data_IF_411790062069
#
_entry.id   IF_411790062069
#
_cell.length_a   1.000
_cell.length_b   1.000
_cell.length_c   1.000
_cell.angle_alpha   90.00
_cell.angle_beta   90.00
_cell.angle_gamma   90.00
#
_symmetry.space_group_name_H-M   'P 1'
#
loop_
_entity.id
_entity.type
_entity.pdbx_description
1 polymer ?
#
# COMPACT_ATOMS: atom_id res chain seq x y z
N UNK A 1 -17.89 -14.13 3.44
CA UNK A 1 -16.66 -13.22 3.98
C UNK A 1 -17.21 -12.08 4.25
N UNK A 2 -16.58 -11.76 5.76
CA UNK A 2 -16.76 -10.33 5.92
C UNK A 2 -16.10 -9.16 5.60
N UNK A 3 -14.60 -9.82 5.30
CA UNK A 3 -13.62 -8.93 5.01
C UNK A 3 -12.77 -10.20 3.93
N UNK A 4 -12.05 -9.00 3.31
CA UNK A 4 -10.75 -9.58 2.64
C UNK A 4 -9.38 -9.39 3.69
N UNK A 5 -8.77 -11.21 3.56
CA UNK A 5 -7.49 -11.15 3.89
C UNK A 5 -6.17 -10.80 3.61
N UNK A 6 -5.15 -10.09 3.59
CA UNK A 6 -4.33 -10.30 3.38
C UNK A 6 -2.74 -10.41 4.19
N UNK A 7 -1.74 -11.32 3.64
CA UNK A 7 -0.82 -12.05 4.41
C UNK A 7 0.15 -10.97 4.43
N UNK A 8 1.26 -10.87 5.42
CA UNK A 8 2.27 -10.71 5.37
C UNK A 8 3.46 -11.64 5.41
N UNK A 9 4.27 -12.01 4.34
CA UNK A 9 5.08 -12.99 3.58
C UNK A 9 5.79 -12.31 3.33
N UNK A 10 6.88 -11.04 4.03
CA UNK A 10 7.88 -10.97 3.82
C UNK A 10 9.14 -11.41 4.57
N UNK A 11 9.98 -11.84 4.39
CA UNK A 11 11.40 -12.15 5.06
C UNK A 11 12.62 -11.98 3.91
N UNK A 12 13.86 -11.94 5.01
CA UNK A 12 15.13 -11.79 4.07
C UNK A 12 15.66 -12.92 3.43
N UNK A 13 15.46 -14.38 3.85
CA UNK A 13 15.36 -15.82 3.43
C UNK A 13 14.03 -15.73 2.19
N UNK A 14 14.38 -15.60 0.83
CA UNK A 14 13.31 -16.24 -0.50
C UNK A 14 12.95 -17.37 0.43
N UNK A 15 13.49 -18.55 0.95
CA UNK A 15 13.01 -19.97 0.72
C UNK A 15 11.64 -19.90 2.06
N UNK A 16 11.73 -18.72 2.90
CA UNK A 16 10.63 -18.12 3.92
C UNK A 16 9.57 -17.78 3.37
N UNK A 17 10.02 -16.34 2.20
CA UNK A 17 8.76 -15.91 1.60
C UNK A 17 7.66 -16.75 0.98
N UNK A 18 7.99 -18.09 0.35
CA UNK A 18 7.79 -18.54 -0.54
C UNK A 18 6.93 -19.67 0.35
N UNK A 19 7.10 -20.23 1.62
CA UNK A 19 6.45 -20.94 2.39
C UNK A 19 5.55 -20.17 2.76
N UNK A 20 5.67 -19.22 3.52
CA UNK A 20 4.60 -18.11 4.04
C UNK A 20 3.72 -18.06 3.02
N UNK A 21 4.03 -17.35 1.62
CA UNK A 21 3.27 -17.63 0.46
C UNK A 21 2.38 -18.70 0.22
N UNK A 22 3.07 -20.07 0.58
CA UNK A 22 2.11 -21.02 0.29
C UNK A 22 1.06 -21.64 1.43
N UNK A 23 1.64 -20.88 2.67
CA UNK A 23 0.87 -21.31 3.82
C UNK A 23 -0.45 -19.85 3.61
N UNK A 24 -0.38 -19.35 3.19
CA UNK A 24 -1.49 -18.31 3.04
C UNK A 24 -2.22 -18.33 1.90
N UNK A 25 -1.68 -19.06 0.74
CA UNK A 25 -2.31 -19.69 -0.38
C UNK A 25 -3.53 -20.91 0.04
N UNK A 26 -2.83 -21.79 0.96
CA UNK A 26 -3.59 -22.96 1.24
C UNK A 26 -4.76 -22.70 2.20
N UNK A 27 -4.65 -21.62 3.29
CA UNK A 27 -5.90 -21.19 4.19
C UNK A 27 -6.95 -20.33 3.33
N UNK A 28 -6.40 -19.99 2.42
CA UNK A 28 -7.67 -19.17 1.71
C UNK A 28 -7.29 -17.40 1.71
N UNK A 29 -6.37 -16.84 1.68
CA UNK A 29 -5.86 -15.88 1.99
C UNK A 29 -6.32 -15.04 0.43
N UNK A 30 -7.06 -14.04 0.42
CA UNK A 30 -7.41 -13.27 -0.63
C UNK A 30 -5.93 -12.60 -1.25
N UNK A 31 -4.78 -12.38 -1.01
CA UNK A 31 -3.60 -11.71 -1.38
C UNK A 31 -2.57 -11.79 -0.23
N UNK A 32 -1.11 -11.89 -0.19
CA UNK A 32 0.32 -11.81 0.05
C UNK A 32 0.55 -10.13 -0.39
N UNK A 33 0.91 -9.94 0.94
CA UNK A 33 2.04 -8.73 0.82
C UNK A 33 3.73 -9.36 1.08
N UNK A 34 4.69 -8.51 0.32
CA UNK A 34 5.70 -8.96 0.37
C UNK A 34 6.95 -7.19 -0.04
N UNK A 35 7.34 -6.98 1.22
CA UNK A 35 8.45 -5.99 1.55
C UNK A 35 9.23 -6.17 -0.14
N UNK A 36 9.72 -5.41 -0.89
CA UNK A 36 11.13 -5.54 -1.76
C UNK A 36 12.09 -5.36 -0.60
N UNK A 37 13.46 -6.38 -0.44
CA UNK A 37 14.47 -7.15 0.21
C UNK A 37 14.92 -6.01 1.06
N UNK A 38 16.23 -6.00 1.52
CA UNK A 38 17.32 -5.11 1.70
C UNK A 38 18.19 -5.46 0.65
N UNK A 39 18.74 -4.73 0.28
CA UNK A 39 19.64 -4.88 -1.35
C UNK A 39 21.05 -4.45 -0.20
N UNK A 40 22.07 -4.82 -0.30
CA UNK A 40 23.63 -4.49 0.04
C UNK A 40 24.05 -3.39 -0.65
N UNK A 41 24.01 -3.97 -2.21
CA UNK A 41 24.36 -3.70 -3.34
C UNK A 41 23.48 -2.94 -4.04
N UNK A 42 23.67 -1.60 -4.38
CA UNK A 42 22.55 -0.59 -4.86
C UNK A 42 22.82 -0.43 -6.91
N UNK A 43 23.54 -1.54 -7.21
CA UNK A 43 23.73 -1.66 -8.57
C UNK A 43 22.72 -2.66 -9.06
N UNK A 44 21.96 -1.89 -10.43
CA UNK A 44 21.04 -2.70 -10.67
C UNK A 44 20.22 -2.89 -9.82
N UNK A 45 19.54 -2.43 -8.99
CA UNK A 45 18.05 -2.36 -8.22
C UNK A 45 17.08 -3.21 -8.93
N UNK A 46 16.69 -2.37 -9.75
CA UNK A 46 15.19 -2.60 -10.74
C UNK A 46 15.33 -3.86 -11.53
N UNK A 47 16.39 -4.26 -11.95
CA UNK A 47 16.75 -5.41 -12.51
C UNK A 47 16.60 -7.10 -11.67
N UNK A 48 17.17 -6.64 -10.37
CA UNK A 48 17.43 -7.37 -9.22
C UNK A 48 15.95 -7.11 -8.76
N UNK A 49 15.44 -6.06 -8.80
CA UNK A 49 13.83 -6.39 -8.01
C UNK A 49 12.77 -7.06 -8.96
N UNK A 50 12.81 -7.07 -10.48
CA UNK A 50 11.84 -7.50 -11.43
C UNK A 50 12.15 -8.59 -11.23
N UNK A 51 13.36 -9.06 -11.13
CA UNK A 51 13.42 -10.69 -11.19
C UNK A 51 13.13 -11.75 -9.67
N UNK A 52 13.35 -10.85 -8.52
CA UNK A 52 13.09 -11.47 -7.22
C UNK A 52 11.42 -11.76 -7.19
N UNK A 53 10.60 -10.34 -7.60
CA UNK A 53 9.34 -10.58 -7.51
C UNK A 53 8.34 -11.53 -8.57
N UNK A 54 9.40 -11.61 -10.13
CA UNK A 54 9.10 -12.57 -11.05
C UNK A 54 9.29 -13.89 -10.54
N UNK A 55 10.23 -14.40 -9.98
CA UNK A 55 10.41 -15.41 -9.23
C UNK A 55 9.56 -16.19 -7.77
N UNK A 56 9.16 -15.13 -7.18
CA UNK A 56 8.12 -15.25 -6.97
C UNK A 56 6.83 -15.54 -7.16
N UNK A 57 6.19 -14.47 -8.30
CA UNK A 57 5.03 -14.87 -8.66
C UNK A 57 4.98 -16.18 -9.50
N UNK A 58 5.93 -16.52 -9.79
CA UNK A 58 6.40 -17.67 -10.43
C UNK A 58 5.76 -18.96 -9.67
N UNK A 59 5.91 -18.82 -8.70
CA UNK A 59 5.84 -20.52 -7.89
C UNK A 59 4.50 -20.14 -6.68
N UNK A 60 3.93 -19.10 -6.48
CA UNK A 60 2.54 -19.05 -5.78
C UNK A 60 2.03 -18.86 -7.02
N UNK A 61 0.42 -18.73 -6.83
CA UNK A 61 -0.92 -18.78 -7.05
C UNK A 61 -1.87 -18.07 -6.72
N UNK A 62 -1.35 -16.96 -6.18
CA UNK A 62 -2.06 -15.80 -5.29
C UNK A 62 -1.65 -14.14 -5.30
N UNK A 63 -2.72 -13.25 -5.30
CA UNK A 63 -2.61 -12.28 -5.87
C UNK A 63 -1.19 -11.29 -4.99
N UNK A 64 -0.19 -10.93 -5.62
CA UNK A 64 1.13 -10.45 -4.75
C UNK A 64 0.68 -8.41 -4.27
N UNK A 65 0.63 -8.31 -3.23
CA UNK A 65 0.93 -6.67 -3.60
C UNK A 65 2.29 -6.36 -2.45
N UNK A 66 2.89 -5.39 -3.45
CA UNK A 66 4.61 -5.29 -3.00
C UNK A 66 4.45 -3.87 -1.87
N UNK A 67 5.13 -4.14 -1.14
CA UNK A 67 5.54 -2.97 -0.40
C UNK A 67 6.89 -2.44 -0.10
N UNK A 68 6.79 -0.92 -0.67
CA UNK A 68 7.92 -0.59 -1.10
C UNK A 68 8.05 0.77 -0.12
N UNK A 69 9.27 1.09 0.60
CA UNK A 69 9.14 2.67 1.28
C UNK A 69 10.51 2.83 1.30
N UNK A 70 10.86 4.26 0.98
CA UNK A 70 12.12 4.37 1.42
C UNK A 70 13.78 4.56 1.91
N UNK A 71 12.75 3.86 3.17
CA UNK A 71 13.84 2.81 4.27
C UNK A 71 15.17 2.24 3.95
N UNK A 72 14.76 1.62 2.94
CA UNK A 72 15.60 0.28 2.39
C UNK A 72 16.67 1.18 1.45
N UNK A 73 17.70 2.82 1.60
CA UNK A 73 18.11 3.68 0.80
C UNK A 73 17.94 3.13 -0.73
N UNK A 74 17.17 2.80 -1.20
CA UNK A 74 16.36 3.39 -2.68
C UNK A 74 15.11 3.21 -2.78
N UNK A 75 14.95 4.20 -4.02
CA UNK A 75 13.19 4.23 -4.35
C UNK A 75 13.08 3.38 -5.83
N UNK A 76 12.29 2.61 -5.98
CA UNK A 76 11.73 2.11 -7.24
C UNK A 76 10.87 3.55 -7.92
N UNK A 77 11.34 3.90 -9.28
CA UNK A 77 10.54 4.92 -10.49
C UNK A 77 9.22 4.44 -10.53
N UNK A 78 8.46 5.08 -10.79
CA UNK A 78 7.10 4.50 -11.08
C UNK A 78 7.42 3.57 -12.24
N UNK A 79 7.96 3.81 -13.73
CA UNK A 79 7.90 3.09 -14.31
C UNK A 79 8.76 1.71 -14.05
N UNK A 80 9.14 1.69 -13.17
CA UNK A 80 10.08 0.56 -12.54
C UNK A 80 9.19 -1.01 -12.14
N UNK A 81 8.14 -0.23 -11.25
CA UNK A 81 6.82 -0.21 -10.60
C UNK A 81 5.87 -0.64 -11.20
N UNK A 82 5.61 0.15 -12.57
CA UNK A 82 5.01 -0.40 -13.65
C UNK A 82 4.95 -1.87 -14.18
N UNK A 83 6.62 -1.84 -14.69
CA UNK A 83 6.96 -2.99 -15.41
C UNK A 83 6.88 -4.16 -14.45
N UNK A 84 7.35 -4.51 -13.35
CA UNK A 84 7.02 -5.68 -12.35
C UNK A 84 5.70 -5.97 -11.96
N UNK A 85 4.80 -5.23 -12.43
CA UNK A 85 2.64 -4.81 -12.53
C UNK A 85 2.60 -5.60 -13.92
N UNK A 86 3.40 -5.69 -14.44
CA UNK A 86 2.88 -6.62 -15.70
C UNK A 86 3.50 -8.48 -15.28
N UNK A 87 3.73 -8.78 -14.28
CA UNK A 87 4.10 -9.84 -13.86
C UNK A 87 2.46 -9.94 -13.66
N UNK A 88 2.00 -11.17 -14.09
CA UNK A 88 0.36 -11.41 -13.52
C UNK A 88 -0.20 -11.82 -12.39
N UNK A 89 0.35 -12.03 -11.56
CA UNK A 89 0.04 -12.13 -10.36
C UNK A 89 0.34 -11.10 -8.83
N UNK A 90 0.81 -10.23 -9.92
CA UNK A 90 1.00 -8.81 -8.95
C UNK A 90 0.21 -7.62 -9.51
N UNK A 91 -0.52 -7.41 -8.12
CA UNK A 91 -2.31 -7.04 -7.81
C UNK A 91 -2.09 -5.63 -7.62
N UNK A 92 -1.09 -5.43 -6.50
CA UNK A 92 -1.01 -3.95 -5.83
C UNK A 92 0.29 -3.37 -5.28
N UNK A 93 0.21 -2.27 -5.27
CA UNK A 93 1.48 -1.62 -4.23
C UNK A 93 1.64 -1.00 -3.59
N UNK A 94 2.05 -1.34 -2.02
CA UNK A 94 1.92 0.19 -1.45
C UNK A 94 3.28 1.11 -1.49
N UNK A 95 3.01 1.53 -1.69
CA UNK A 95 4.37 2.64 -2.21
C UNK A 95 4.08 4.08 -1.52
N UNK A 96 5.01 3.70 -0.42
CA UNK A 96 5.15 4.97 0.58
C UNK A 96 6.61 6.18 -0.29
N UNK A 97 5.96 7.16 -1.42
CA UNK A 97 6.93 7.88 -1.91
C UNK A 97 5.86 9.48 -1.51
N UNK A 98 6.78 9.82 -2.12
CA UNK A 98 5.58 11.58 -2.33
C UNK A 98 4.52 11.23 -3.62
N UNK A 99 4.07 12.44 -3.56
CA UNK A 99 2.69 12.87 -4.33
C UNK A 99 3.01 12.31 -6.05
N UNK A 100 3.98 12.80 -6.28
CA UNK A 100 4.43 12.87 -7.69
C UNK A 100 4.23 11.69 -8.48
N UNK A 101 5.72 10.54 -7.59
CA UNK A 101 5.86 9.38 -7.57
C UNK A 101 4.24 8.47 -7.96
N UNK A 102 3.49 8.54 -6.83
CA UNK A 102 2.69 7.51 -5.97
C UNK A 102 1.41 8.03 -7.54
N UNK A 103 1.13 9.25 -7.86
CA UNK A 103 0.31 9.67 -8.72
C UNK A 103 0.64 8.97 -10.64
N UNK A 104 1.79 9.63 -10.65
CA UNK A 104 2.74 9.47 -11.83
C UNK A 104 2.33 7.43 -12.30
N UNK A 105 2.74 7.02 -11.09
CA UNK A 105 2.58 5.27 -11.15
C UNK A 105 0.89 4.80 -11.36
N UNK A 106 -0.02 5.41 -10.58
CA UNK A 106 -1.30 5.22 -11.09
C UNK A 106 -2.05 5.61 -11.88
N UNK A 107 -1.30 6.37 -13.05
CA UNK A 107 -1.69 6.87 -14.12
C UNK A 107 -1.34 5.90 -14.87
N UNK A 108 0.13 5.61 -14.91
CA UNK A 108 1.01 4.90 -16.54
C UNK A 108 -0.35 3.13 -15.78
N UNK A 109 -0.11 2.71 -14.79
CA UNK A 109 -0.53 1.31 -14.44
C UNK A 109 -2.26 1.34 -13.89
N UNK A 110 -2.59 2.87 -15.14
CA UNK A 110 -4.20 2.52 -14.29
C UNK A 110 -4.70 1.47 -15.41
N UNK A 111 -6.00 0.79 -14.45
CA UNK A 111 -6.55 -0.72 -14.53
C UNK A 111 -5.83 -1.94 -14.55
N UNK A 112 -3.62 -2.20 -14.29
CA UNK A 112 -2.82 -3.39 -13.93
C UNK A 112 -2.75 -3.37 -12.76
N UNK A 113 -2.46 -2.12 -11.68
CA UNK A 113 -2.18 -2.32 -10.45
C UNK A 113 -3.04 -1.49 -9.17
N UNK A 114 -3.15 -2.00 -8.51
CA UNK A 114 -4.09 -0.91 -7.36
C UNK A 114 -2.68 -0.26 -6.75
N UNK A 115 -2.36 0.77 -6.67
CA UNK A 115 -1.45 1.87 -6.36
C UNK A 115 -2.08 2.59 -4.67
N UNK A 116 -1.40 2.27 -3.49
CA UNK A 116 -1.67 2.68 -2.18
C UNK A 116 -0.79 2.95 -1.62
N UNK A 117 -0.90 4.17 -0.54
CA UNK A 117 0.45 4.65 0.52
C UNK A 117 -0.27 4.27 1.71
N UNK A 118 0.78 4.45 2.71
CA UNK A 118 0.61 4.26 4.13
C UNK A 118 -0.05 5.53 4.96
N UNK A 119 -0.28 6.85 3.77
CA UNK A 119 -0.75 8.44 4.76
C UNK A 119 -1.98 8.46 4.68
N UNK A 120 -2.44 8.79 5.69
CA UNK A 120 -4.19 9.07 5.82
C UNK A 120 -4.16 10.76 5.34
N UNK A 121 -3.31 11.25 5.34
CA UNK A 121 -3.62 13.14 4.98
C UNK A 121 -3.94 13.05 3.88
N UNK A 122 -3.66 11.91 2.65
CA UNK A 122 -3.46 12.27 1.41
C UNK A 122 -5.23 11.70 0.77
N UNK A 123 -5.28 10.46 1.69
CA UNK A 123 -6.24 9.46 1.40
C UNK A 123 -7.73 10.02 0.50
N UNK A 124 -8.59 11.22 0.94
CA UNK A 124 -9.66 11.54 0.71
C UNK A 124 -8.85 12.23 -0.76
N UNK A 125 -8.26 13.19 -0.42
CA UNK A 125 -7.46 13.82 -1.85
C UNK A 125 -6.76 12.73 -3.16
N UNK A 126 -6.73 11.69 -2.76
CA UNK A 126 -6.01 9.93 -3.96
C UNK A 126 -7.13 9.69 -4.42
N UNK A 127 -8.38 9.73 -3.19
CA UNK A 127 -9.72 8.84 -3.67
C UNK A 127 -10.44 9.95 -4.93
N UNK A 128 -10.21 11.50 -4.80
CA UNK A 128 -11.31 12.02 -5.75
C UNK A 128 -10.24 12.20 -6.88
N UNK A 129 -9.11 12.80 -7.19
CA UNK A 129 -8.15 13.05 -7.93
C UNK A 129 -7.89 11.72 -8.97
N UNK A 130 -7.43 10.34 -8.27
CA UNK A 130 -6.87 9.64 -8.52
C UNK A 130 -7.42 8.22 -8.46
N UNK A 131 -8.62 8.28 -8.26
CA UNK A 131 -9.71 7.31 -8.71
C UNK A 131 -9.05 5.94 -7.41
N UNK A 132 -8.96 6.14 -6.29
CA UNK A 132 -8.16 4.91 -5.50
C UNK A 132 -9.66 4.40 -4.66
N UNK A 133 -9.45 3.02 -4.59
CA UNK A 133 -10.43 2.28 -3.63
C UNK A 133 -9.76 1.06 -2.43
N UNK A 134 -8.86 1.30 -2.64
CA UNK A 134 -8.02 0.46 -1.49
C UNK A 134 -6.83 1.09 -0.48
N UNK A 135 -7.04 1.02 0.48
CA UNK A 135 -6.03 1.72 1.44
C UNK A 135 -4.99 0.68 2.79
N UNK A 136 -3.73 0.81 1.63
CA UNK A 136 -3.57 -0.30 2.79
C UNK A 136 -2.48 0.74 3.54
N UNK A 137 -2.83 0.94 4.28
CA UNK A 137 -2.39 1.83 5.97
C UNK A 137 -1.54 1.20 6.52
N UNK A 138 -1.05 2.02 7.90
CA UNK A 138 0.01 1.52 8.45
C UNK A 138 -1.18 1.83 10.08
N UNK A 139 -0.34 1.87 11.33
CA UNK A 139 -1.17 1.79 12.52
C UNK A 139 -2.06 3.15 12.81
N UNK A 140 -1.51 4.12 13.01
CA UNK A 140 -2.52 4.91 13.54
C UNK A 140 -3.80 5.52 12.64
N UNK A 141 -3.75 5.27 11.12
CA UNK A 141 -5.45 5.37 10.64
C UNK A 141 -6.19 4.22 11.53
N UNK A 142 -5.94 3.09 11.87
CA UNK A 142 -6.83 2.14 12.41
C UNK A 142 -7.23 2.59 13.49
N UNK A 143 -6.57 3.47 14.62
CA UNK A 143 -6.80 4.04 15.52
C UNK A 143 -7.64 5.39 15.22
N UNK A 144 -7.86 6.01 14.06
CA UNK A 144 -8.46 7.03 13.95
C UNK A 144 -9.92 6.77 13.71
N UNK A 145 -10.28 5.15 13.65
CA UNK A 145 -11.75 4.57 13.71
C UNK A 145 -11.94 3.42 14.64
N UNK A 146 -12.95 3.74 15.16
CA UNK A 146 -13.53 2.79 16.59
C UNK A 146 -15.13 2.36 16.25
N UNK A 147 -15.34 1.11 16.61
CA UNK A 147 -16.69 0.58 17.24
C UNK A 147 -17.88 2.07 17.12
N UNK A 148 -17.52 3.43 17.84
CA UNK A 148 -18.21 4.45 17.60
C UNK A 148 -17.63 5.50 17.17
N UNK A 149 -16.66 5.66 16.54
CA UNK A 149 -16.40 6.78 15.71
C UNK A 149 -15.64 6.38 14.72
N UNK A 150 -17.03 5.99 13.11
CA UNK A 150 -16.65 5.41 11.79
C UNK A 150 -16.52 6.81 11.06
N UNK A 151 -16.12 8.05 11.05
CA UNK A 151 -15.49 9.02 10.14
C UNK A 151 -15.01 9.13 9.60
N UNK A 152 -13.57 8.16 9.22
CA UNK A 152 -13.03 7.86 8.28
C UNK A 152 -13.07 7.36 7.60
N UNK A 153 -14.29 5.88 7.69
CA UNK A 153 -15.02 4.87 6.54
C UNK A 153 -15.78 5.71 6.20
N UNK A 154 -16.99 6.75 6.65
CA UNK A 154 -18.17 7.84 6.34
C UNK A 154 -17.52 8.43 5.46
N UNK A 155 -16.42 9.21 5.98
CA UNK A 155 -15.86 10.43 4.76
C UNK A 155 -15.42 9.43 3.07
N UNK A 156 -15.03 8.70 3.27
CA UNK A 156 -13.86 7.60 2.62
C UNK A 156 -15.54 7.33 1.44
N UNK A 157 -16.45 6.93 2.04
CA UNK A 157 -17.91 6.36 1.62
C UNK A 157 -18.57 7.36 0.87
N UNK A 158 -18.17 8.54 1.15
CA UNK A 158 -19.10 9.92 0.40
C UNK A 158 -18.09 10.14 -0.55
N UNK A 159 -16.84 10.10 -0.51
CA UNK A 159 -15.70 10.53 -1.56
C UNK A 159 -16.11 9.71 -2.55
N UNK A 160 -16.43 8.35 -2.41
CA UNK A 160 -16.57 7.45 -3.06
C UNK A 160 -17.18 7.38 -4.48
N UNK A 161 -18.45 8.01 -3.62
CA UNK A 161 -20.12 8.27 -4.27
C UNK A 161 -19.82 9.65 -4.52
N UNK A 162 -19.16 10.34 -4.74
CA UNK A 162 -18.82 11.72 -5.72
C UNK A 162 -19.33 12.71 -4.82
N UNK A 163 -20.08 12.68 -3.31
CA UNK A 163 -20.35 13.57 -2.59
C UNK A 163 -18.87 14.57 -2.03
N UNK A 164 -18.24 14.73 -2.80
CA UNK A 164 -16.78 15.45 -1.96
C UNK A 164 -17.13 16.66 -1.26
N UNK A 165 -17.39 17.45 -1.14
CA UNK A 165 -17.87 18.38 0.04
C UNK A 165 -18.21 18.24 1.08
N UNK A 166 -19.44 17.19 1.44
CA UNK A 166 -20.20 16.39 2.51
C UNK A 166 -18.47 15.58 2.91
N UNK A 167 -18.09 14.84 2.36
CA UNK A 167 -16.67 13.82 2.24
C UNK A 167 -15.65 14.81 3.45
N UNK A 168 -15.38 16.21 2.75
CA UNK A 168 -14.48 16.89 3.32
C UNK A 168 -15.11 17.57 4.80
N UNK A 169 -16.04 17.90 4.93
CA UNK A 169 -16.60 18.36 6.20
C UNK A 169 -16.24 16.76 7.32
N UNK A 170 -16.62 15.96 6.63
CA UNK A 170 -16.58 14.85 7.84
C UNK A 170 -14.82 15.07 8.25
N UNK A 171 -14.07 14.58 7.28
CA UNK A 171 -12.85 14.47 7.02
C UNK A 171 -12.14 15.39 7.88
N UNK A 172 -12.52 16.52 8.09
CA UNK A 172 -11.90 18.15 8.68
C UNK A 172 -12.20 17.72 10.29
N UNK A 173 -13.61 17.05 10.78
CA UNK A 173 -13.67 16.81 12.06
C UNK A 173 -12.89 15.99 12.80
N UNK A 174 -12.31 15.27 11.79
CA UNK A 174 -11.13 14.16 12.55
C UNK A 174 -9.76 15.22 12.64
N UNK A 175 -9.83 16.46 12.47
CA UNK A 175 -7.87 17.22 12.26
C UNK A 175 -7.73 16.86 14.02
N UNK A 176 -8.71 17.17 14.89
CA UNK A 176 -8.03 16.90 16.53
C UNK A 176 -7.19 15.86 16.41
N UNK A 177 -8.08 14.43 15.91
CA UNK A 177 -7.77 13.48 16.08
C UNK A 177 -6.04 12.97 15.51
N UNK A 178 -6.15 13.75 14.55
CA UNK A 178 -4.89 13.55 13.54
C UNK A 178 -3.84 14.09 14.09
N UNK A 179 -4.01 15.96 14.87
CA UNK A 179 -3.00 16.28 15.09
C UNK A 179 -2.76 15.49 16.20
N UNK A 180 -3.31 15.17 17.04
CA UNK A 180 -3.06 13.93 18.11
C UNK A 180 -2.03 13.13 18.31
N UNK A 181 -2.52 12.47 17.14
CA UNK A 181 -0.97 10.80 16.28
C UNK A 181 0.10 11.94 16.29
N UNK A 182 0.01 12.94 15.08
CA UNK A 182 1.53 13.86 14.69
C UNK A 182 2.09 13.68 15.95
N UNK A 183 1.47 14.52 17.03
CA UNK A 183 2.36 14.92 18.47
C UNK A 183 3.23 13.78 19.20
N UNK A 184 2.62 12.66 18.65
CA UNK A 184 3.12 11.22 19.48
C UNK A 184 4.18 10.48 18.98
N UNK A 185 4.42 10.81 17.75
CA UNK A 185 5.60 10.03 16.75
C UNK A 185 6.76 10.16 17.69
N UNK A 186 8.21 9.54 18.47
CA UNK A 186 9.11 9.92 18.91
C UNK A 186 10.27 10.76 17.41
N UNK A 187 9.82 10.34 16.24
CA UNK A 187 10.84 10.75 14.71
C UNK A 187 10.32 12.42 14.99
N UNK A 188 9.07 13.12 15.16
CA UNK A 188 8.92 14.47 15.52
C UNK A 188 8.96 14.98 16.22
N UNK A 189 10.47 14.73 17.26
CA UNK A 189 11.40 15.43 18.05
C UNK A 189 12.50 15.79 17.50
N UNK A 190 12.72 17.27 17.55
CA UNK A 190 14.13 17.87 16.99
C UNK A 190 15.28 17.32 17.55
#
# INVERSE_FOLDING_TARGET
NRCRTVMSCSDENLNTVLELGRHAQDIGADWIIVHAPPLYFHTNVDAVLKEYYRYIAEQLDIGIAIWHQPDYNYILEPEVCADIARIENIVAIKYSVDRERYSKLTDISRGNLIVSTSSEDNWLENIIELGWQVYLCSTPPFLMQTKTDQRMNEYTKLAMAGNVEQARIVRDSLDSVRNAFKGSRPSDKP
#
